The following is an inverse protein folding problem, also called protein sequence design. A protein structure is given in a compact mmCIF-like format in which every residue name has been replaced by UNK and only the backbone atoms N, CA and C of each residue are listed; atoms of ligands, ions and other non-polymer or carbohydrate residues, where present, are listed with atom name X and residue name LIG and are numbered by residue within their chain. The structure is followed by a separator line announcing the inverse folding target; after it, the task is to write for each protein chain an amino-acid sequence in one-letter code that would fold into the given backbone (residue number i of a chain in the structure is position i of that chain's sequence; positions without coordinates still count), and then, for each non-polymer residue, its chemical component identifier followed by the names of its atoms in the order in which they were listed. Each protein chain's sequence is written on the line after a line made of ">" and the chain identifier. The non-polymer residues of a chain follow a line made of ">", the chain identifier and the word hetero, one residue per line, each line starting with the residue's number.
data_IF_622856095866
#
_entry.id   IF_622856095866
#
_cell.length_a   1.000
_cell.length_b   1.000
_cell.length_c   1.000
_cell.angle_alpha   90.00
_cell.angle_beta   90.00
_cell.angle_gamma   90.00
#
_symmetry.space_group_name_H-M   'P 1'
#
loop_
_entity.id
_entity.type
_entity.pdbx_description
1 polymer ?
#
# COMPACT_ATOMS: atom_id res chain seq x y z
N UNK A 1 -7.47 -34.72 -70.32
CA UNK A 1 -8.72 -36.13 -70.48
C UNK A 1 -9.16 -35.79 -68.78
N UNK A 2 -10.13 -35.72 -69.04
CA UNK A 2 -10.95 -36.06 -68.01
C UNK A 2 -11.23 -36.85 -66.55
N UNK A 3 -11.79 -36.10 -65.31
CA UNK A 3 -13.25 -36.17 -65.44
C UNK A 3 -14.05 -34.77 -64.60
N UNK A 4 -15.21 -34.74 -64.66
CA UNK A 4 -16.00 -33.98 -63.97
C UNK A 4 -16.56 -35.09 -62.98
N UNK A 5 -16.39 -34.68 -61.60
CA UNK A 5 -17.79 -35.37 -61.04
C UNK A 5 -18.43 -34.48 -60.03
N UNK A 6 -19.43 -34.35 -59.90
CA UNK A 6 -20.65 -34.10 -59.35
C UNK A 6 -20.58 -32.63 -58.27
N UNK A 7 -21.93 -31.83 -57.81
CA UNK A 7 -22.67 -31.16 -56.99
C UNK A 7 -23.17 -32.17 -55.68
N UNK A 8 -23.77 -30.96 -55.01
CA UNK A 8 -24.66 -31.25 -53.79
C UNK A 8 -24.52 -31.93 -52.73
N UNK A 9 -24.19 -30.92 -51.65
CA UNK A 9 -24.14 -31.25 -49.91
C UNK A 9 -24.50 -30.02 -49.13
N UNK A 10 -25.91 -29.39 -49.10
CA UNK A 10 -25.75 -28.28 -48.32
C UNK A 10 -25.77 -28.47 -46.78
N UNK A 11 -24.57 -28.19 -46.28
CA UNK A 11 -23.95 -28.07 -44.73
C UNK A 11 -24.70 -26.60 -44.12
N UNK A 12 -25.65 -26.15 -43.99
CA UNK A 12 -25.93 -24.73 -43.53
C UNK A 12 -25.23 -25.09 -41.97
N UNK A 13 -24.23 -24.54 -41.71
CA UNK A 13 -23.69 -24.10 -40.61
C UNK A 13 -24.37 -23.38 -39.79
N UNK A 14 -24.85 -23.36 -38.70
CA UNK A 14 -25.16 -22.41 -37.47
C UNK A 14 -24.45 -21.86 -36.82
N UNK A 15 -23.94 -20.87 -37.83
CA UNK A 15 -22.64 -19.91 -36.45
C UNK A 15 -23.72 -18.63 -35.77
N UNK A 16 -23.59 -19.55 -34.41
CA UNK A 16 -24.33 -18.56 -33.27
C UNK A 16 -22.94 -17.98 -32.76
N UNK A 17 -23.48 -16.63 -32.97
CA UNK A 17 -23.06 -15.51 -33.08
C UNK A 17 -22.91 -15.31 -31.30
N UNK A 18 -21.53 -15.13 -30.80
CA UNK A 18 -21.44 -14.68 -29.38
C UNK A 18 -21.13 -13.65 -29.07
N UNK A 19 -22.17 -12.75 -29.00
CA UNK A 19 -21.93 -11.36 -28.49
C UNK A 19 -21.37 -11.46 -27.12
N UNK A 20 -19.76 -11.32 -27.23
CA UNK A 20 -19.58 -10.42 -25.85
C UNK A 20 -19.85 -9.74 -25.61
N UNK A 21 -20.58 -9.12 -24.49
CA UNK A 21 -20.54 -7.77 -23.91
C UNK A 21 -19.69 -7.88 -22.83
N UNK A 22 -18.58 -6.76 -23.54
CA UNK A 22 -17.65 -6.24 -21.97
C UNK A 22 -18.37 -4.98 -21.58
N UNK A 23 -18.89 -5.56 -20.31
CA UNK A 23 -19.61 -4.37 -19.17
C UNK A 23 -17.60 -4.16 -18.77
N UNK A 24 -17.93 -2.88 -18.94
CA UNK A 24 -16.62 -2.13 -18.35
C UNK A 24 -16.31 -1.95 -16.73
N UNK A 25 -16.25 -2.54 -16.48
CA UNK A 25 -15.78 -2.98 -14.97
C UNK A 25 -15.19 -1.59 -14.43
N UNK A 26 -16.12 -1.03 -13.86
CA UNK A 26 -15.50 0.30 -13.31
C UNK A 26 -14.62 0.39 -12.26
N UNK A 27 -13.63 0.32 -12.60
CA UNK A 27 -12.09 0.24 -11.88
C UNK A 27 -12.30 1.56 -11.00
N UNK A 28 -12.89 1.67 -10.20
CA UNK A 28 -13.03 3.21 -9.12
C UNK A 28 -12.09 3.11 -8.30
N UNK A 29 -10.94 3.34 -8.55
CA UNK A 29 -9.89 3.60 -8.30
C UNK A 29 -9.48 5.10 -7.89
N UNK A 30 -10.52 5.62 -7.82
CA UNK A 30 -10.51 7.19 -7.09
C UNK A 30 -11.34 7.39 -5.39
N UNK A 31 -9.68 7.65 -4.98
CA UNK A 31 -10.13 7.60 -3.48
C UNK A 31 -11.24 8.94 -3.14
N UNK A 32 -12.05 8.98 -2.51
CA UNK A 32 -13.24 9.91 -2.47
C UNK A 32 -12.15 10.93 -1.49
N UNK A 33 -12.09 12.22 -1.73
CA UNK A 33 -11.57 13.34 -0.95
C UNK A 33 -11.96 13.30 0.45
N UNK A 34 -11.82 12.76 1.35
CA UNK A 34 -12.83 12.62 2.91
C UNK A 34 -12.26 13.07 4.15
N UNK A 35 -12.84 14.21 4.39
CA UNK A 35 -12.46 14.86 5.69
C UNK A 35 -12.60 13.96 6.81
N UNK A 36 -11.28 13.76 7.69
CA UNK A 36 -11.73 13.30 9.68
C UNK A 36 -11.12 14.15 10.41
N UNK A 37 -11.50 13.94 11.54
CA UNK A 37 -10.90 14.26 12.70
C UNK A 37 -9.78 13.25 13.46
N UNK A 38 -9.31 12.03 12.65
CA UNK A 38 -9.10 11.40 13.40
C UNK A 38 -9.05 9.71 12.53
N UNK A 39 -8.05 9.03 12.19
CA UNK A 39 -7.86 7.54 11.93
C UNK A 39 -6.75 7.05 12.42
N UNK A 40 -6.38 5.49 12.66
CA UNK A 40 -5.34 4.58 12.25
C UNK A 40 -5.06 4.34 10.76
N UNK A 41 -4.13 4.38 10.72
CA UNK A 41 -3.23 4.11 9.64
C UNK A 41 -2.55 2.78 9.46
N UNK A 42 -2.36 1.53 8.99
CA UNK A 42 -1.66 0.51 8.80
C UNK A 42 -0.90 0.89 7.66
N UNK A 43 0.58 1.05 7.68
CA UNK A 43 1.58 0.75 6.80
C UNK A 43 2.21 -0.29 6.65
N UNK A 44 1.68 -0.94 5.49
CA UNK A 44 2.39 -2.40 5.48
C UNK A 44 4.11 -2.26 4.98
N UNK A 45 4.88 -2.74 5.77
CA UNK A 45 6.92 -2.85 5.27
C UNK A 45 7.08 -3.79 5.71
N UNK A 46 8.91 -3.61 4.84
CA UNK A 46 9.57 -4.87 5.36
C UNK A 46 10.88 -4.79 5.30
N UNK A 47 11.34 -5.57 6.09
CA UNK A 47 12.96 -5.23 6.76
C UNK A 47 13.69 -6.21 5.66
N UNK A 48 13.18 -7.02 4.49
CA UNK A 48 13.64 -7.86 3.96
C UNK A 48 13.03 -7.93 2.56
N UNK A 49 13.13 -8.30 1.29
CA UNK A 49 12.58 -9.08 0.50
C UNK A 49 13.27 -10.37 -0.27
N UNK A 50 12.62 -11.54 -0.55
CA UNK A 50 13.27 -12.29 -1.25
C UNK A 50 13.54 -12.01 -2.60
N UNK A 51 14.56 -12.59 -2.99
CA UNK A 51 14.48 -12.47 -4.84
C UNK A 51 15.48 -13.82 -5.18
N UNK A 52 15.54 -14.42 -6.35
CA UNK A 52 15.81 -15.46 -7.32
C UNK A 52 15.42 -16.74 -6.44
N UNK A 53 16.15 -17.83 -6.63
CA UNK A 53 15.85 -19.35 -6.65
C UNK A 53 16.85 -19.47 -5.02
N UNK A 54 16.22 -19.86 -3.77
CA UNK A 54 16.74 -20.57 -2.69
C UNK A 54 16.97 -19.69 -1.65
N UNK A 55 15.90 -18.73 -1.43
CA UNK A 55 15.46 -17.91 -0.62
C UNK A 55 16.57 -16.92 -0.02
N UNK A 56 17.09 -16.22 -1.16
CA UNK A 56 17.93 -15.54 -0.76
C UNK A 56 17.20 -13.89 -0.38
N UNK A 57 17.62 -13.07 0.40
CA UNK A 57 17.35 -12.19 1.13
C UNK A 57 18.02 -10.75 1.12
N UNK A 58 17.59 -10.09 0.50
CA UNK A 58 17.98 -8.18 0.55
C UNK A 58 17.09 -7.49 1.45
N UNK A 59 18.08 -7.17 2.10
CA UNK A 59 17.57 -6.27 3.77
C UNK A 59 17.69 -4.80 2.78
N UNK A 60 16.72 -4.16 3.61
CA UNK A 60 15.70 -2.86 2.53
C UNK A 60 15.49 -1.61 4.11
N UNK A 61 16.20 -0.52 3.59
CA UNK A 61 15.89 0.60 4.42
C UNK A 61 13.98 1.31 4.12
N UNK A 62 14.05 1.50 5.31
CA UNK A 62 12.08 2.15 5.43
C UNK A 62 12.05 3.12 5.72
N UNK A 63 11.72 4.16 5.18
CA UNK A 63 11.35 5.39 5.88
C UNK A 63 9.94 5.67 5.68
N UNK A 64 9.43 5.55 7.04
CA UNK A 64 7.78 5.81 6.82
C UNK A 64 7.77 7.29 6.63
N UNK A 65 6.97 7.97 5.81
CA UNK A 65 6.70 9.65 5.86
C UNK A 65 5.24 9.57 6.72
N UNK A 66 5.01 10.93 6.92
CA UNK A 66 3.78 11.12 7.39
C UNK A 66 3.27 12.78 7.12
N UNK A 67 2.32 12.89 6.18
CA UNK A 67 2.34 14.17 5.39
C UNK A 67 0.83 15.18 5.86
N UNK A 68 0.79 16.18 6.86
CA UNK A 68 -0.47 16.89 6.98
C UNK A 68 -0.60 17.58 5.39
N UNK A 69 -1.92 17.23 5.19
CA UNK A 69 -2.43 17.54 3.68
C UNK A 69 -3.13 18.61 3.93
N UNK A 70 -3.60 19.50 5.06
CA UNK A 70 -4.31 20.15 5.39
C UNK A 70 -3.98 21.21 4.83
N UNK A 71 -4.06 22.39 4.46
CA UNK A 71 -3.48 23.89 4.29
C UNK A 71 -4.14 24.77 5.21
N UNK A 72 -4.30 24.72 6.22
CA UNK A 72 -5.17 25.60 7.15
C UNK A 72 -5.02 24.93 8.76
N UNK A 73 -5.12 23.97 9.11
CA UNK A 73 -5.43 23.17 10.06
C UNK A 73 -4.24 22.25 10.42
N UNK A 74 -3.68 22.10 11.79
CA UNK A 74 -2.61 21.48 12.22
C UNK A 74 -3.51 20.10 12.65
N UNK A 75 -2.11 18.64 12.66
CA UNK A 75 -3.04 17.03 12.48
C UNK A 75 -1.88 16.82 13.77
N UNK A 76 -2.43 16.13 14.86
CA UNK A 76 -1.44 15.66 15.96
C UNK A 76 -1.23 13.97 15.59
N UNK A 77 -0.20 13.74 15.34
CA UNK A 77 0.26 12.19 15.69
C UNK A 77 0.66 11.81 17.29
N UNK A 78 -0.60 11.39 17.28
CA UNK A 78 -0.75 10.05 18.65
C UNK A 78 0.64 9.22 19.25
N UNK A 79 0.24 8.24 17.63
CA UNK A 79 1.50 6.84 18.28
C UNK A 79 2.58 6.97 16.45
N UNK A 80 3.16 6.73 16.88
CA UNK A 80 3.56 5.91 15.17
C UNK A 80 4.53 4.54 15.50
N UNK A 81 4.04 3.47 15.90
CA UNK A 81 4.38 1.98 16.33
C UNK A 81 4.52 1.14 14.89
N UNK A 82 5.54 0.39 15.56
CA UNK A 82 6.44 -0.87 14.06
C UNK A 82 6.48 -2.05 14.60
N UNK A 83 5.94 -2.74 13.85
CA UNK A 83 5.53 -3.84 14.32
C UNK A 83 6.02 -5.34 14.05
N UNK A 84 6.37 -6.41 14.28
CA UNK A 84 7.02 -7.47 13.51
C UNK A 84 5.61 -8.31 13.18
N UNK A 85 6.32 -9.05 11.84
CA UNK A 85 5.24 -9.70 11.58
C UNK A 85 4.49 -11.01 12.36
N UNK A 86 4.90 -11.09 13.28
CA UNK A 86 3.64 -11.05 14.42
C UNK A 86 3.03 -10.55 15.10
N UNK A 87 2.46 -9.33 14.98
CA UNK A 87 2.13 -8.11 15.55
C UNK A 87 3.13 -7.74 16.88
N UNK A 88 3.76 -8.00 17.16
CA UNK A 88 4.58 -7.61 18.59
C UNK A 88 5.17 -6.34 18.38
N UNK A 89 5.02 -5.07 19.36
CA UNK A 89 5.65 -4.00 19.09
C UNK A 89 7.15 -4.07 19.41
N UNK A 90 7.77 -3.46 18.19
CA UNK A 90 9.04 -3.10 18.12
C UNK A 90 9.65 -2.07 18.50
N UNK A 91 9.20 -1.19 18.02
CA UNK A 91 9.54 -0.11 18.61
C UNK A 91 8.01 1.15 18.45
N UNK A 92 7.92 2.45 19.59
CA UNK A 92 7.38 3.28 19.00
C UNK A 92 8.40 4.41 19.11
N UNK A 93 8.22 4.96 17.92
CA UNK A 93 8.88 6.15 17.11
C UNK A 93 8.50 7.38 18.11
N UNK A 94 7.29 7.73 18.71
CA UNK A 94 6.96 8.86 19.27
C UNK A 94 6.82 8.48 20.84
N UNK A 95 7.35 9.43 21.62
CA UNK A 95 7.88 9.08 22.87
C UNK A 95 6.50 10.20 23.81
N UNK A 96 5.97 11.04 22.93
CA UNK A 96 4.62 12.25 23.28
C UNK A 96 4.10 12.63 21.47
N UNK A 97 3.16 12.87 22.13
CA UNK A 97 2.26 13.23 20.73
C UNK A 97 3.12 14.51 19.54
N UNK A 98 3.49 14.15 18.77
CA UNK A 98 3.52 15.80 17.57
C UNK A 98 2.68 15.94 16.74
N UNK A 99 2.91 17.38 17.03
CA UNK A 99 1.84 18.08 16.39
C UNK A 99 2.83 18.94 14.61
N UNK A 100 2.18 18.23 13.47
CA UNK A 100 2.32 18.79 12.52
C UNK A 100 1.54 19.92 11.61
N UNK A 101 1.81 21.10 11.38
CA UNK A 101 0.99 22.14 11.35
C UNK A 101 0.77 21.68 9.48
N UNK A 102 0.33 22.99 9.13
CA UNK A 102 -0.87 23.28 7.96
C UNK A 102 0.39 22.31 6.98
N UNK A 103 0.40 22.01 5.94
CA UNK A 103 1.47 20.96 4.86
C UNK A 103 2.69 20.22 5.77
N UNK A 104 2.88 20.16 6.85
CA UNK A 104 3.83 19.90 6.95
C UNK A 104 3.99 18.40 7.27
N UNK A 105 4.98 17.90 7.26
CA UNK A 105 5.74 16.48 7.22
C UNK A 105 6.66 16.04 8.23
N UNK A 106 6.70 14.74 8.60
CA UNK A 106 7.71 14.20 9.14
C UNK A 106 7.80 12.39 8.54
N UNK A 107 9.13 12.21 8.91
CA UNK A 107 9.54 10.87 8.69
C UNK A 107 10.35 9.78 10.03
N UNK A 108 10.20 8.78 9.81
CA UNK A 108 11.21 8.02 10.56
C UNK A 108 11.55 6.57 9.62
N UNK A 109 12.63 6.48 10.87
CA UNK A 109 13.31 5.54 9.53
C UNK A 109 13.64 3.93 10.64
N UNK A 110 13.59 3.05 9.46
CA UNK A 110 14.23 1.51 10.01
C UNK A 110 15.62 1.23 9.08
N UNK A 111 16.38 1.33 9.99
CA UNK A 111 17.93 1.20 9.05
C UNK A 111 17.94 -0.38 8.41
N UNK A 112 18.61 -0.43 7.35
CA UNK A 112 18.67 -1.67 6.52
C UNK A 112 19.37 -2.83 7.60
N UNK A 113 19.90 -2.67 8.52
CA UNK A 113 20.44 -3.59 9.56
C UNK A 113 19.64 -3.91 10.70
N UNK A 114 18.28 -3.65 10.65
CA UNK A 114 17.35 -3.84 11.65
C UNK A 114 16.73 -4.74 10.95
N UNK A 115 16.42 -5.87 11.08
CA UNK A 115 15.41 -6.81 10.94
C UNK A 115 14.75 -7.45 11.56
N UNK A 116 14.81 -6.71 12.78
CA UNK A 116 13.97 -7.28 14.63
C UNK A 116 12.14 -7.15 13.85
N UNK A 117 11.91 -6.40 12.68
CA UNK A 117 10.75 -6.55 12.15
C UNK A 117 9.98 -7.98 11.17
N UNK A 118 11.45 -8.74 10.91
CA UNK A 118 10.74 -10.11 9.92
C UNK A 118 10.45 -9.90 8.66
N UNK A 119 9.83 -10.59 8.30
CA UNK A 119 9.36 -10.45 6.81
C UNK A 119 8.46 -9.64 5.91
N UNK A 120 7.57 -9.33 7.08
CA UNK A 120 6.40 -8.55 6.71
C UNK A 120 5.93 -7.76 8.21
N UNK A 121 6.92 -6.63 8.44
CA UNK A 121 6.62 -5.74 9.60
C UNK A 121 5.41 -4.88 9.26
N UNK A 122 5.22 -4.24 9.53
CA UNK A 122 4.17 -2.64 9.43
C UNK A 122 4.36 -1.46 10.60
N UNK A 123 3.84 -0.67 10.09
CA UNK A 123 3.51 0.72 10.83
C UNK A 123 1.95 0.85 11.85
N UNK A 124 1.62 1.04 12.64
CA UNK A 124 0.34 1.50 12.75
C UNK A 124 0.80 3.11 13.03
N UNK A 125 0.07 4.34 12.61
CA UNK A 125 -0.07 5.67 12.81
C UNK A 125 -1.43 5.98 13.45
N UNK A 126 -1.43 6.38 14.36
CA UNK A 126 -3.01 7.34 14.77
C UNK A 126 -2.62 8.34 14.76
N UNK A 127 -3.33 9.43 14.68
CA UNK A 127 -3.93 10.80 13.99
C UNK A 127 -4.91 11.02 14.60
N UNK A 128 -5.03 12.61 15.12
CA UNK A 128 -6.28 13.51 15.35
C UNK A 128 -5.90 14.74 15.26
N UNK A 129 -6.88 15.50 14.96
CA UNK A 129 -7.28 16.85 14.86
C UNK A 129 -8.51 17.90 15.44
N UNK A 130 -8.44 18.64 16.56
CA UNK A 130 -9.64 19.26 16.51
C UNK A 130 -10.83 19.60 15.71
N UNK A 131 -10.39 19.77 14.37
CA UNK A 131 -10.71 19.75 13.19
C UNK A 131 -11.20 19.15 12.45
N UNK A 132 -12.36 18.77 11.20
CA UNK A 132 -12.45 17.75 10.02
C UNK A 132 -11.27 18.61 9.32
N UNK A 133 -10.22 17.40 8.86
CA UNK A 133 -8.88 17.97 8.01
C UNK A 133 -8.89 17.06 7.08
N UNK A 134 -7.66 17.55 5.54
CA UNK A 134 -7.75 16.44 5.03
C UNK A 134 -7.09 15.16 6.07
N UNK A 135 -7.44 13.90 5.09
CA UNK A 135 -6.27 12.51 5.67
C UNK A 135 -4.93 12.96 5.37
N UNK A 136 -4.28 12.77 6.60
CA UNK A 136 -2.97 12.55 6.22
C UNK A 136 -2.77 11.80 5.19
N UNK A 137 -1.55 11.75 3.98
CA UNK A 137 -1.14 11.01 3.63
C UNK A 137 0.00 9.98 4.11
N UNK A 138 0.42 8.79 4.12
CA UNK A 138 1.38 7.90 5.23
C UNK A 138 1.62 6.85 4.33
N UNK A 139 3.07 6.91 3.72
CA UNK A 139 3.33 6.09 2.84
C UNK A 139 4.80 5.89 3.30
N UNK A 140 5.30 4.44 3.20
CA UNK A 140 6.70 3.94 3.58
C UNK A 140 7.47 3.92 2.12
N UNK A 141 8.37 4.44 2.18
CA UNK A 141 9.65 4.72 0.88
C UNK A 141 10.70 3.19 1.44
N UNK A 142 10.82 2.50 0.26
CA UNK A 142 11.45 1.43 0.31
C UNK A 142 12.68 1.14 -0.44
N UNK A 143 13.83 1.01 0.11
CA UNK A 143 14.94 1.10 -1.02
C UNK A 143 15.84 -0.06 -0.27
N UNK A 144 16.52 -0.90 -1.29
CA UNK A 144 17.57 -2.12 -1.13
C UNK A 144 18.83 -1.74 -2.04
N UNK A 145 19.60 -1.20 -1.31
CA UNK A 145 20.92 -0.58 -1.98
C UNK A 145 22.15 -1.65 -1.71
N UNK A 146 21.91 -2.78 -2.49
CA UNK A 146 23.40 -3.91 -2.14
C UNK A 146 24.22 -4.26 -3.34
N UNK A 147 25.34 -3.98 -3.41
CA UNK A 147 26.59 -4.27 -4.42
C UNK A 147 26.07 -3.49 -5.55
N UNK A 148 25.70 -3.82 -7.11
CA UNK A 148 25.12 -3.20 -7.97
C UNK A 148 23.55 -3.06 -8.17
N UNK A 149 22.73 -3.99 -7.84
CA UNK A 149 21.36 -4.19 -7.59
C UNK A 149 21.29 -3.10 -6.49
N UNK A 150 20.12 -2.05 -7.49
CA UNK A 150 19.19 -1.11 -6.57
C UNK A 150 17.67 -1.81 -6.80
N UNK A 151 16.54 -1.75 -5.73
CA UNK A 151 15.21 -1.61 -5.81
C UNK A 151 15.11 -0.30 -5.08
N UNK A 152 13.40 0.00 -5.17
CA UNK A 152 12.50 0.52 -4.32
C UNK A 152 10.77 0.28 -4.85
N UNK A 153 10.67 0.71 -3.75
CA UNK A 153 9.05 0.54 -4.18
C UNK A 153 8.48 1.58 -2.80
N UNK A 154 7.30 1.99 -3.11
CA UNK A 154 6.68 2.24 -2.20
C UNK A 154 5.24 1.70 -1.63
N UNK A 155 4.63 1.93 -0.30
CA UNK A 155 3.72 0.94 -0.07
C UNK A 155 2.65 2.11 0.96
N UNK A 156 1.99 2.33 0.16
CA UNK A 156 0.77 3.57 0.92
C UNK A 156 -0.11 2.61 2.39
N UNK A 157 -0.62 3.75 3.06
CA UNK A 157 -0.89 3.71 4.14
C UNK A 157 -2.50 3.20 3.79
N UNK A 158 -3.21 2.29 4.57
CA UNK A 158 -4.59 2.16 4.67
C UNK A 158 -5.14 2.20 6.17
N UNK A 159 -6.96 3.00 5.82
CA UNK A 159 -7.05 3.34 6.80
C UNK A 159 -7.81 2.26 7.48
N UNK A 160 -7.97 1.69 8.94
CA UNK A 160 -8.19 0.57 9.21
C UNK A 160 -8.89 1.32 10.43
N UNK A 161 -10.28 0.48 10.90
CA UNK A 161 -10.83 0.42 12.18
C UNK A 161 -10.18 -0.29 13.30
N UNK A 162 -10.18 0.41 14.34
CA UNK A 162 -9.33 -0.64 15.91
C UNK A 162 -10.70 -1.07 16.15
N UNK A 163 -11.16 -2.31 15.72
CA UNK A 163 -12.46 -3.01 16.77
C UNK A 163 -11.78 -3.48 18.56
N UNK A 164 -12.57 -2.09 19.15
CA UNK A 164 -12.40 -1.76 20.12
C UNK A 164 -12.20 -0.85 21.06
N UNK A 165 -13.36 0.02 20.94
CA UNK A 165 -13.84 0.58 22.28
C UNK A 165 -14.94 0.60 22.12
N UNK A 166 -16.50 -0.04 22.72
CA UNK A 166 -17.81 0.27 22.79
C UNK A 166 -17.76 0.99 23.87
#
# INVERSE_FOLDING_TARGET
>A
MSGILRLFGKGIGWSTLFLVVFLPSGASGESEVRLSKGQTIYVPSYSFVYYGDRGRMLNVTVTLNVRNTDPSHPVDLLSVNYYDTKGRLVINYLPAQVSLGPFESVHYQVDESDIRGGSAPFFVVKWKSDKKVNVPVVEAVIIGAASMQGISFVSPGREIIENGTK
#
